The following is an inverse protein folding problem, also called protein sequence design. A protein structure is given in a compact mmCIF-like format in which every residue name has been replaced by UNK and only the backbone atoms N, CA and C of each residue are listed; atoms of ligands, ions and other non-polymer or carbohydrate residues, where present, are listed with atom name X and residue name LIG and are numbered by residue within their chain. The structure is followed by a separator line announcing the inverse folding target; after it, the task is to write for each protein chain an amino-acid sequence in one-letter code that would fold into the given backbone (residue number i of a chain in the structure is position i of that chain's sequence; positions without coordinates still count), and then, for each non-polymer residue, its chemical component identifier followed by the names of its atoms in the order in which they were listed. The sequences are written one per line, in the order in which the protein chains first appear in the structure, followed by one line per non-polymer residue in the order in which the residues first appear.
data_IF_489984409071
#
_entry.id   IF_489984409071
#
_cell.length_a   1.000
_cell.length_b   1.000
_cell.length_c   1.000
_cell.angle_alpha   90.00
_cell.angle_beta   90.00
_cell.angle_gamma   90.00
#
_symmetry.space_group_name_H-M   'P 1'
#
loop_
_entity.id
_entity.type
_entity.pdbx_description
1 polymer ?
#
# COMPACT_ATOMS: atom_id res chain seq x y z
N UNK A 1 32.78 25.21 -51.11
CA UNK A 1 33.12 26.09 -50.20
C UNK A 1 31.51 26.64 -50.02
N UNK A 2 30.70 26.60 -48.54
CA UNK A 2 29.53 27.28 -48.17
C UNK A 2 28.88 26.13 -48.01
N UNK A 3 29.27 25.78 -46.86
CA UNK A 3 28.48 26.06 -45.54
C UNK A 3 26.68 25.23 -45.45
N UNK A 4 26.81 24.20 -44.57
CA UNK A 4 26.13 24.15 -43.13
C UNK A 4 24.63 24.46 -43.08
N UNK A 5 24.20 23.70 -42.83
CA UNK A 5 23.73 22.61 -41.91
C UNK A 5 22.66 23.37 -41.39
N UNK A 6 21.25 23.20 -40.96
CA UNK A 6 20.67 23.31 -39.70
C UNK A 6 19.21 22.55 -40.06
N UNK A 7 18.63 21.36 -39.63
CA UNK A 7 18.02 21.01 -39.16
C UNK A 7 17.06 21.27 -38.06
N UNK A 8 16.22 22.16 -37.94
CA UNK A 8 15.32 22.78 -36.97
C UNK A 8 14.23 21.37 -36.58
N UNK A 9 15.08 20.49 -35.93
CA UNK A 9 14.08 19.50 -34.78
C UNK A 9 13.84 20.48 -33.77
N UNK A 10 13.41 21.06 -33.42
CA UNK A 10 12.37 21.59 -32.11
C UNK A 10 11.98 20.30 -31.20
N UNK A 11 12.63 19.79 -30.31
CA UNK A 11 12.14 18.90 -29.71
C UNK A 11 10.99 18.97 -28.96
N UNK A 12 9.91 18.28 -28.87
CA UNK A 12 8.88 18.13 -27.81
C UNK A 12 8.96 17.90 -26.80
N UNK A 13 9.73 18.73 -26.16
CA UNK A 13 9.75 18.57 -24.18
C UNK A 13 8.56 18.37 -23.67
N UNK A 14 9.00 17.13 -23.54
CA UNK A 14 7.97 16.21 -22.87
C UNK A 14 8.34 16.28 -21.40
N UNK A 15 7.33 16.55 -21.12
CA UNK A 15 7.76 17.22 -19.03
C UNK A 15 8.01 15.54 -18.24
N UNK A 16 9.17 16.44 -18.31
CA UNK A 16 10.04 14.78 -16.97
C UNK A 16 8.80 14.87 -15.72
N UNK A 17 7.96 14.05 -15.50
CA UNK A 17 7.43 13.34 -14.61
C UNK A 17 7.87 12.67 -13.78
N UNK A 18 8.44 13.03 -12.69
CA UNK A 18 9.43 12.31 -11.69
C UNK A 18 8.60 12.03 -10.76
N UNK A 19 7.80 10.76 -10.48
CA UNK A 19 7.03 10.27 -9.05
C UNK A 19 8.04 9.91 -7.90
N UNK A 20 8.06 10.67 -7.62
CA UNK A 20 8.73 10.51 -6.47
C UNK A 20 7.80 9.98 -5.28
N UNK A 21 8.14 8.25 -5.33
CA UNK A 21 7.50 7.18 -4.49
C UNK A 21 7.98 7.72 -2.99
N UNK A 22 6.77 7.31 -2.45
CA UNK A 22 7.12 6.52 -0.57
C UNK A 22 7.31 5.62 -0.27
N UNK A 23 8.14 5.24 1.09
CA UNK A 23 8.37 3.75 1.44
C UNK A 23 7.18 3.05 1.51
N UNK A 24 6.09 3.14 1.34
CA UNK A 24 4.59 2.57 1.13
C UNK A 24 3.91 2.15 -0.28
N UNK A 25 4.69 3.27 -0.93
CA UNK A 25 4.08 3.32 -2.72
C UNK A 25 4.00 1.71 -3.19
N UNK A 26 4.49 0.93 -2.84
CA UNK A 26 4.92 -0.80 -3.60
C UNK A 26 4.09 -1.58 -3.01
N UNK A 27 3.49 -1.13 -1.31
CA UNK A 27 2.45 -1.88 -0.96
C UNK A 27 1.09 -0.83 -1.26
N UNK A 28 1.03 -0.15 -1.60
CA UNK A 28 -0.25 0.32 -2.34
C UNK A 28 -0.64 0.44 -3.52
N UNK A 29 0.54 -0.07 -4.64
CA UNK A 29 0.18 -0.41 -6.06
C UNK A 29 0.08 -1.95 -5.96
N UNK A 30 0.47 -2.69 -5.03
CA UNK A 30 -0.05 -3.75 -4.83
C UNK A 30 -1.49 -4.45 -4.77
N UNK A 31 -2.61 -3.08 -4.04
CA UNK A 31 -3.75 -3.45 -3.03
C UNK A 31 -4.85 -2.81 -4.43
N UNK A 32 -5.56 -3.37 -4.59
CA UNK A 32 -6.94 -2.89 -5.60
C UNK A 32 -8.31 -3.12 -4.18
N UNK A 33 -9.33 -1.97 -4.19
CA UNK A 33 -10.39 -2.26 -3.23
C UNK A 33 -10.88 -3.54 -3.99
N UNK A 34 -11.65 -3.82 -2.98
CA UNK A 34 -12.11 -5.71 -3.04
C UNK A 34 -11.65 -6.29 -2.71
N UNK A 35 -9.93 -6.27 -2.85
CA UNK A 35 -9.33 -7.69 -2.89
C UNK A 35 -9.06 -7.70 -1.28
N UNK A 36 -9.12 -9.33 -0.90
CA UNK A 36 -9.03 -9.62 0.03
C UNK A 36 -7.50 -10.36 0.28
N UNK A 37 -6.83 -9.83 1.50
CA UNK A 37 -5.31 -10.18 1.73
C UNK A 37 -5.34 -10.84 2.95
N UNK A 38 -4.21 -11.73 2.99
CA UNK A 38 -3.91 -12.31 4.50
C UNK A 38 -2.73 -11.35 5.05
N UNK A 39 -3.16 -11.04 6.14
CA UNK A 39 -2.15 -10.35 7.08
C UNK A 39 -1.90 -11.09 8.30
N UNK A 40 -0.72 -10.24 8.61
CA UNK A 40 -0.64 -10.89 10.49
C UNK A 40 -0.73 -10.19 11.57
N UNK A 41 -1.24 -9.95 12.71
CA UNK A 41 -1.25 -9.17 13.68
C UNK A 41 0.13 -9.35 14.77
N UNK A 42 1.16 -8.70 14.35
CA UNK A 42 2.29 -8.96 14.91
C UNK A 42 2.48 -8.65 16.69
N UNK A 43 1.82 -7.93 16.97
CA UNK A 43 1.97 -7.09 18.63
C UNK A 43 1.04 -6.08 18.61
N UNK A 44 -0.45 -6.25 19.39
CA UNK A 44 -0.96 -5.32 20.02
C UNK A 44 -0.29 -4.07 20.95
N UNK A 45 -0.50 -2.66 20.71
CA UNK A 45 0.22 -1.76 20.89
C UNK A 45 -0.62 -1.15 22.39
N UNK A 46 -1.87 -1.03 22.07
CA UNK A 46 -2.84 -0.23 22.96
C UNK A 46 -4.00 -1.46 22.94
N UNK A 47 -5.35 -0.75 23.54
CA UNK A 47 -6.52 -1.55 23.64
C UNK A 47 -7.50 -1.31 21.36
N UNK A 48 -7.02 -0.67 21.31
CA UNK A 48 -7.39 0.23 19.79
C UNK A 48 -6.14 0.40 18.76
N UNK A 49 -4.79 -0.35 19.32
CA UNK A 49 -3.97 0.10 18.19
C UNK A 49 -2.95 -1.21 18.16
N UNK A 50 -2.86 -1.72 16.93
CA UNK A 50 -1.43 -2.61 17.22
C UNK A 50 -0.94 -2.50 15.68
N UNK A 51 0.74 -3.41 15.61
CA UNK A 51 1.42 -3.66 14.22
C UNK A 51 0.69 -4.83 13.17
N UNK A 52 0.20 -4.29 12.24
CA UNK A 52 -0.41 -4.88 11.06
C UNK A 52 0.85 -4.99 10.14
N UNK A 53 0.67 -6.96 9.90
CA UNK A 53 1.91 -6.78 8.85
C UNK A 53 1.48 -7.79 7.66
N UNK A 54 1.74 -6.87 6.62
CA UNK A 54 0.80 -6.97 4.94
C UNK A 54 2.22 -7.45 4.46
N UNK A 55 2.49 -8.23 3.51
CA UNK A 55 3.22 -8.60 2.09
C UNK A 55 4.79 -7.67 3.03
N UNK A 56 5.03 -8.08 4.04
CA UNK A 56 6.27 -7.67 4.70
C UNK A 56 6.56 -6.51 5.43
N UNK A 57 5.45 -5.57 5.03
CA UNK A 57 5.28 -4.27 5.59
C UNK A 57 4.61 -4.07 6.96
N UNK A 58 5.49 -3.74 8.34
CA UNK A 58 4.54 -3.58 9.50
C UNK A 58 4.05 -2.08 9.18
N UNK A 59 2.92 -1.69 9.35
CA UNK A 59 1.73 -0.60 9.87
C UNK A 59 1.40 -0.84 11.19
N UNK A 60 1.40 0.25 11.77
CA UNK A 60 0.39 0.47 12.95
C UNK A 60 -0.93 1.30 12.62
N UNK A 61 -1.93 0.13 12.57
CA UNK A 61 -3.09 -0.42 12.56
C UNK A 61 -3.95 0.26 13.87
N UNK A 62 -5.09 0.99 13.23
CA UNK A 62 -6.78 0.82 14.58
C UNK A 62 -7.80 -0.06 14.21
N UNK A 63 -7.70 -0.43 15.60
CA UNK A 63 -8.94 -1.35 15.81
C UNK A 63 -9.62 -1.24 16.85
N UNK A 64 -10.71 -1.49 16.96
CA UNK A 64 -11.66 -1.44 18.04
C UNK A 64 -12.38 -3.23 18.49
N UNK A 65 -11.82 -3.93 17.38
CA UNK A 65 -11.33 -5.16 17.90
C UNK A 65 -10.58 -5.59 18.51
N UNK A 66 -11.01 -6.82 19.90
CA UNK A 66 -10.14 -7.36 20.35
C UNK A 66 -8.62 -8.50 19.80
N UNK A 67 -7.51 -7.92 18.66
CA UNK A 67 -6.88 -8.67 18.43
C UNK A 67 -5.67 -9.11 19.11
N UNK A 68 -5.53 -10.82 18.85
CA UNK A 68 -4.45 -11.51 19.26
C UNK A 68 -3.00 -11.15 19.13
N UNK A 69 -2.24 -11.12 19.61
CA UNK A 69 -1.02 -11.04 19.39
C UNK A 69 -0.48 -12.37 18.39
N UNK A 70 0.12 -12.05 17.01
CA UNK A 70 0.77 -13.38 16.37
C UNK A 70 -0.26 -14.01 15.73
N UNK A 71 -1.58 -13.20 15.58
CA UNK A 71 -3.15 -13.78 14.44
C UNK A 71 -2.67 -13.68 13.64
N UNK A 72 -3.25 -14.42 12.34
CA UNK A 72 -3.29 -14.41 11.41
C UNK A 72 -5.00 -13.98 11.15
N UNK A 73 -4.64 -12.97 10.17
CA UNK A 73 -5.89 -12.56 9.49
C UNK A 73 -6.49 -12.31 7.65
N UNK A 74 -7.49 -12.65 7.87
CA UNK A 74 -8.04 -11.91 6.09
C UNK A 74 -8.44 -10.35 6.63
N UNK A 75 -8.12 -9.56 5.50
CA UNK A 75 -8.48 -8.28 5.67
C UNK A 75 -8.70 -7.94 4.05
N UNK A 76 -9.88 -7.14 3.93
CA UNK A 76 -10.35 -6.71 2.72
C UNK A 76 -10.19 -5.74 2.48
N UNK A 77 -9.83 -4.69 1.52
CA UNK A 77 -9.19 -3.67 1.33
C UNK A 77 -10.30 -2.48 0.82
N UNK A 78 -11.15 -1.78 1.67
CA UNK A 78 -11.63 -1.26 1.38
C UNK A 78 -11.59 0.29 0.76
N UNK A 79 -10.32 0.69 0.88
CA UNK A 79 -9.88 2.30 0.48
C UNK A 79 -8.38 2.12 0.80
N UNK A 80 -7.94 2.79 -0.52
CA UNK A 80 -6.13 2.94 -0.56
C UNK A 80 -5.94 4.14 -0.68
N UNK A 81 -6.74 4.99 -0.99
CA UNK A 81 -5.91 6.56 -0.92
C UNK A 81 -7.45 7.40 -0.56
N UNK A 82 -7.46 8.44 0.19
CA UNK A 82 -6.38 9.04 0.61
C UNK A 82 -5.14 8.20 1.62
N UNK A 83 -5.86 7.33 2.65
CA UNK A 83 -5.61 6.27 3.55
C UNK A 83 -5.64 4.95 3.66
N UNK A 84 -5.18 4.13 3.58
CA UNK A 84 -5.63 2.81 3.54
C UNK A 84 -6.59 2.06 4.64
N UNK A 85 -7.56 1.79 3.90
CA UNK A 85 -9.04 1.30 5.48
C UNK A 85 -8.75 -0.55 4.88
N UNK A 86 -8.67 -1.13 5.53
CA UNK A 86 -9.18 -2.39 6.00
C UNK A 86 -9.85 -2.91 6.69
N UNK A 87 -11.03 -4.13 6.33
CA UNK A 87 -11.94 -4.13 6.96
C UNK A 87 -11.52 -6.09 7.77
N UNK A 88 -11.37 -6.44 8.54
CA UNK A 88 -10.79 -7.25 8.97
C UNK A 88 -12.20 -8.59 8.59
N UNK A 89 -12.14 -9.35 7.88
CA UNK A 89 -13.33 -10.53 7.20
C UNK A 89 -12.91 -11.52 8.35
N UNK A 90 -12.27 -11.48 9.53
CA UNK A 90 -12.81 -13.15 9.99
C UNK A 90 -12.67 -14.38 9.39
N UNK A 91 -11.64 -15.36 8.73
CA UNK A 91 -12.28 -16.70 7.86
C UNK A 91 -12.07 -17.49 9.18
N UNK A 92 -13.62 -18.17 9.78
CA UNK A 92 -13.42 -18.98 11.55
C UNK A 92 -12.42 -20.31 11.14
N UNK A 93 -12.03 -19.89 12.44
CA UNK A 93 -11.11 -20.77 12.59
C UNK A 93 -12.40 -22.21 13.02
N UNK A 94 -12.52 -23.21 12.03
CA UNK A 94 -13.07 -24.37 13.02
C UNK A 94 -12.60 -24.65 14.28
N UNK A 95 -13.15 -24.91 15.34
CA UNK A 95 -12.75 -25.64 16.80
C UNK A 95 -11.77 -26.88 16.33
#
# INVERSE_FOLDING_TARGET
MNHQNEQARTETGGALRFIIKGPLDQLFNRLSKGMVISGRIVRRLTPTKCILRIYGYNMVAYSNLSLENRKEVSVLVQEIDPVPIFKIIETPVKQ
#
